data_IF_493058075284
#
_entry.id   IF_493058075284
#
_cell.length_a   1.000
_cell.length_b   1.000
_cell.length_c   1.000
_cell.angle_alpha   90.00
_cell.angle_beta   90.00
_cell.angle_gamma   90.00
#
_symmetry.space_group_name_H-M   'P 1'
#
loop_
_entity.id
_entity.type
_entity.pdbx_description
1 polymer ?
#
# COMPACT_ATOMS: atom_id res chain seq x y z
N UNK A 1 -4.48 24.72 22.44
CA UNK A 1 -4.42 23.62 21.37
C UNK A 1 -5.80 22.94 21.19
N UNK A 2 -6.83 23.54 20.36
CA UNK A 2 -7.87 23.10 20.02
C UNK A 2 -7.93 21.71 19.74
N UNK A 3 -8.92 20.91 20.01
CA UNK A 3 -9.53 19.70 19.29
C UNK A 3 -8.79 19.27 18.15
N UNK A 4 -9.07 20.28 16.82
CA UNK A 4 -9.04 19.93 15.27
C UNK A 4 -7.55 20.21 15.55
N UNK A 5 -6.23 20.47 15.87
CA UNK A 5 -4.50 20.85 15.90
C UNK A 5 -4.82 19.40 16.36
N UNK A 6 -5.12 18.76 17.47
CA UNK A 6 -4.86 17.63 17.74
C UNK A 6 -4.54 16.74 17.05
N UNK A 7 -5.55 16.24 16.30
CA UNK A 7 -6.25 15.49 15.36
C UNK A 7 -5.42 16.10 14.26
N UNK A 8 -5.08 17.20 13.45
CA UNK A 8 -4.17 17.66 12.50
C UNK A 8 -3.04 16.66 12.86
N UNK A 9 -2.29 16.89 14.10
CA UNK A 9 -0.85 16.75 14.11
C UNK A 9 -0.73 15.23 14.17
N UNK A 10 -2.03 14.05 15.13
CA UNK A 10 -1.59 13.20 14.43
C UNK A 10 -1.94 12.46 13.34
N UNK A 11 -2.48 13.24 12.11
CA UNK A 11 -2.75 12.87 10.73
C UNK A 11 -1.45 12.88 10.33
N UNK A 12 -0.44 14.35 10.71
CA UNK A 12 0.83 14.14 10.23
C UNK A 12 1.66 13.57 10.43
N UNK A 13 1.65 13.07 11.45
CA UNK A 13 2.52 11.81 12.32
C UNK A 13 2.44 10.46 11.10
N UNK A 14 1.15 10.52 10.83
CA UNK A 14 0.57 8.83 10.09
C UNK A 14 0.71 9.22 8.74
N UNK A 15 0.65 10.20 8.23
CA UNK A 15 1.09 10.30 6.88
C UNK A 15 3.13 10.60 6.75
N UNK A 16 3.82 10.76 7.54
CA UNK A 16 4.84 10.99 7.38
C UNK A 16 5.13 9.18 7.61
N UNK A 17 4.28 8.23 8.47
CA UNK A 17 4.74 7.23 8.31
C UNK A 17 4.33 6.27 7.18
N UNK A 18 3.20 6.47 6.44
CA UNK A 18 2.77 6.12 5.20
C UNK A 18 3.48 6.45 4.46
N UNK A 19 3.84 7.61 4.01
CA UNK A 19 5.05 7.87 3.10
C UNK A 19 6.52 7.28 3.19
N UNK A 20 6.85 7.09 3.83
CA UNK A 20 7.94 6.38 4.56
C UNK A 20 7.90 4.77 4.21
N UNK A 21 6.59 4.31 4.41
CA UNK A 21 6.42 2.69 4.42
C UNK A 21 6.36 2.71 2.43
N UNK A 22 5.37 3.71 2.61
CA UNK A 22 5.10 3.75 0.78
C UNK A 22 6.98 3.58 -0.20
N UNK A 23 7.41 4.82 -0.07
CA UNK A 23 8.68 4.77 -0.49
C UNK A 23 9.41 3.34 -0.69
N UNK A 24 9.21 2.99 0.42
CA UNK A 24 9.90 1.55 0.68
C UNK A 24 9.45 0.79 0.08
N UNK A 25 8.06 0.14 0.08
CA UNK A 25 7.43 -0.96 -0.99
C UNK A 25 7.72 -0.45 -2.38
N UNK A 26 7.88 0.79 -2.90
CA UNK A 26 7.79 1.28 -4.02
C UNK A 26 9.54 0.79 -4.87
N UNK A 27 10.73 0.94 -3.59
CA UNK A 27 11.93 0.50 -4.14
C UNK A 27 12.20 -1.12 -3.71
N UNK A 28 11.35 -1.50 -3.65
CA UNK A 28 11.11 -3.29 -3.31
C UNK A 28 10.20 -3.66 -4.62
N UNK A 29 9.04 -3.02 -5.19
CA UNK A 29 8.68 -3.14 -6.39
C UNK A 29 9.92 -2.83 -8.00
N UNK A 30 10.48 -1.99 -7.80
CA UNK A 30 11.68 -1.50 -8.89
C UNK A 30 12.72 -2.61 -8.69
N UNK A 31 13.12 -3.34 -7.99
CA UNK A 31 14.12 -4.27 -7.53
C UNK A 31 13.66 -5.88 -8.03
N UNK A 32 12.26 -6.07 -7.78
CA UNK A 32 11.34 -7.44 -8.15
C UNK A 32 11.11 -6.97 -10.01
N UNK A 33 10.63 -5.72 -10.39
CA UNK A 33 10.52 -5.47 -11.70
C UNK A 33 12.49 -5.77 -12.33
N UNK A 34 13.04 -5.85 -11.80
CA UNK A 34 14.74 -5.90 -12.34
C UNK A 34 15.02 -7.07 -12.33
N UNK A 35 14.62 -7.87 -11.20
CA UNK A 35 15.10 -9.30 -11.45
C UNK A 35 13.93 -10.01 -12.34
N UNK A 36 12.87 -9.81 -12.53
CA UNK A 36 11.90 -10.60 -13.48
C UNK A 36 12.55 -10.28 -15.02
N UNK A 37 13.11 -8.45 -15.26
CA UNK A 37 13.72 -8.23 -16.86
C UNK A 37 14.49 -8.89 -16.61
N UNK A 38 15.62 -9.17 -15.87
CA UNK A 38 16.62 -9.97 -15.91
C UNK A 38 16.79 -11.75 -16.03
N UNK A 39 15.51 -11.98 -15.44
CA UNK A 39 15.18 -13.98 -15.90
C UNK A 39 14.01 -13.74 -16.97
N UNK A 40 13.89 -12.49 -17.79
CA UNK A 40 12.51 -12.74 -18.74
C UNK A 40 11.32 -13.25 -17.81
N UNK A 41 10.90 -13.16 -16.90
CA UNK A 41 9.76 -13.49 -16.84
C UNK A 41 8.63 -12.20 -16.57
N UNK A 42 7.65 -12.45 -16.76
CA UNK A 42 6.49 -11.38 -17.23
C UNK A 42 6.81 -10.20 -16.09
N UNK A 43 6.54 -9.27 -16.33
CA UNK A 43 6.21 -8.29 -15.13
C UNK A 43 4.98 -8.20 -14.52
N UNK A 44 3.98 -8.51 -15.27
CA UNK A 44 2.42 -8.53 -15.15
C UNK A 44 2.35 -9.85 -14.82
N UNK A 45 1.91 -9.93 -13.17
CA UNK A 45 1.27 -11.72 -12.83
C UNK A 45 -0.06 -11.19 -12.44
N UNK A 46 -1.35 -11.17 -12.73
CA UNK A 46 -2.14 -11.32 -12.37
C UNK A 46 -2.84 -12.20 -10.82
N UNK A 47 -2.42 -13.35 -10.76
CA UNK A 47 -2.24 -14.45 -9.92
C UNK A 47 -2.05 -13.77 -8.75
N UNK A 48 -0.15 -12.77 -8.95
CA UNK A 48 0.20 -12.47 -7.79
C UNK A 48 -0.74 -11.00 -6.77
N UNK A 49 -1.32 -10.38 -8.11
CA UNK A 49 -2.22 -8.96 -7.93
C UNK A 49 -3.61 -9.28 -7.05
N UNK A 50 -3.87 -10.39 -7.31
CA UNK A 50 -4.94 -10.89 -6.59
C UNK A 50 -4.54 -11.42 -5.12
N UNK A 51 -3.09 -12.21 -4.99
CA UNK A 51 -2.88 -12.44 -3.85
C UNK A 51 -2.49 -11.21 -2.57
N UNK A 52 -2.35 -10.26 -3.57
CA UNK A 52 -1.90 -8.89 -2.45
C UNK A 52 -3.30 -8.49 -2.29
N UNK A 53 -4.31 -8.04 -3.07
CA UNK A 53 -5.86 -7.92 -2.37
C UNK A 53 -6.23 -8.42 -1.21
N UNK A 54 -6.11 -10.03 -1.42
CA UNK A 54 -6.31 -11.27 -0.83
C UNK A 54 -6.04 -10.59 0.81
N UNK A 55 -4.75 -10.43 1.15
CA UNK A 55 -3.84 -10.31 1.90
C UNK A 55 -4.27 -9.17 2.59
N UNK A 56 -4.28 -7.85 1.50
CA UNK A 56 -4.80 -6.53 2.54
C UNK A 56 -6.14 -6.36 3.00
N UNK A 57 -7.53 -8.16 2.14
CA UNK A 57 -8.80 -7.70 2.87
C UNK A 57 -8.96 -7.93 4.10
N UNK A 58 -7.40 -8.89 4.92
CA UNK A 58 -7.64 -9.72 5.89
C UNK A 58 -6.80 -8.95 6.92
N UNK A 59 -6.28 -8.21 6.31
CA UNK A 59 -5.77 -6.94 7.91
C UNK A 59 -7.06 -6.01 7.99
N UNK A 60 -8.47 -5.83 7.41
CA UNK A 60 -9.52 -4.86 7.20
C UNK A 60 -10.41 -6.11 7.93
N UNK A 61 -11.03 -5.69 9.30
CA UNK A 61 -11.65 -6.23 10.07
C UNK A 61 -13.87 -5.54 9.28
N UNK A 62 -13.72 -4.52 9.30
CA UNK A 62 -15.25 -4.35 8.70
C UNK A 62 -15.20 -4.28 7.28
N UNK A 63 -16.19 -3.99 6.39
CA UNK A 63 -16.46 -3.74 5.06
C UNK A 63 -16.26 -2.64 4.70
N UNK A 64 -16.39 -1.55 5.53
CA UNK A 64 -15.54 0.09 5.29
C UNK A 64 -14.26 0.33 5.30
N UNK A 65 -13.61 -0.64 6.17
CA UNK A 65 -12.09 -0.52 5.81
C UNK A 65 -11.84 -1.14 4.60
N UNK A 66 -12.33 -2.36 4.39
CA UNK A 66 -12.02 -3.44 3.19
C UNK A 66 -12.41 -2.65 1.24
N UNK A 67 -13.39 -1.73 1.90
CA UNK A 67 -13.48 -0.67 0.81
C UNK A 67 -12.39 0.62 0.56
N UNK A 68 -11.98 1.36 1.77
CA UNK A 68 -11.07 1.88 1.71
C UNK A 68 -9.41 1.71 1.21
N UNK A 69 -9.31 0.18 1.70
CA UNK A 69 -8.35 -0.46 0.98
C UNK A 69 -8.44 -0.76 -0.36
N UNK A 70 -9.58 -1.16 -1.03
CA UNK A 70 -9.11 -1.13 -1.99
C UNK A 70 -8.87 0.08 -2.96
N UNK A 71 -9.64 1.12 -2.62
CA UNK A 71 -9.56 2.74 -3.07
C UNK A 71 -8.02 2.86 -3.04
N UNK A 72 -7.70 2.49 -2.08
CA UNK A 72 -5.72 2.67 -1.49
C UNK A 72 -4.97 2.52 -2.92
N UNK A 73 -5.16 0.79 -3.04
CA UNK A 73 -4.52 -0.17 -3.96
C UNK A 73 -4.91 -0.56 -5.42
N UNK A 74 -6.35 0.70 -5.64
CA UNK A 74 -6.38 0.85 -7.16
C UNK A 74 -5.87 2.27 -7.60
N UNK A 75 -5.06 2.94 -7.11
CA UNK A 75 -4.77 4.29 -6.92
C UNK A 75 -3.09 4.04 -7.55
N UNK A 76 -2.92 2.74 -7.05
CA UNK A 76 -1.39 2.51 -6.61
C UNK A 76 -0.65 1.22 -7.82
#
# INVERSE_FOLDING_TARGET
>A
MDTLEIYREQMNCIDQEMARLFLQRMKLSIQIGDYKKQKRLPIFQKEREDIVLEKVKQIASTTEEKNIWKIFFSIL
#
